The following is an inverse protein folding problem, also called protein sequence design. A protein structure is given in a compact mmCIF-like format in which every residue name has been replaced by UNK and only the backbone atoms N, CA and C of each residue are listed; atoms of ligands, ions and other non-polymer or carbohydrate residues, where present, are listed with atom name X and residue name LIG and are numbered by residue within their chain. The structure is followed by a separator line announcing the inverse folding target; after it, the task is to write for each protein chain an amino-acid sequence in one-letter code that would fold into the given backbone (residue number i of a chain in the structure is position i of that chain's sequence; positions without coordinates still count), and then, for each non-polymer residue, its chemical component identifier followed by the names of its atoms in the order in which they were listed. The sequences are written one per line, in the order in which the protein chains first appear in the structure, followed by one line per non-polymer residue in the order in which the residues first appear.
data_IF_892206362674
#
_entry.id   IF_892206362674
#
_cell.length_a   1.000
_cell.length_b   1.000
_cell.length_c   1.000
_cell.angle_alpha   90.00
_cell.angle_beta   90.00
_cell.angle_gamma   90.00
#
_symmetry.space_group_name_H-M   'P 1'
#
loop_
_entity.id
_entity.type
_entity.pdbx_description
1 polymer ?
#
# COMPACT_ATOMS: atom_id res chain seq x y z
N UNK A 1 -0.61 -7.28 9.82
CA UNK A 1 1.34 -6.64 9.46
C UNK A 1 1.12 -5.29 9.98
N UNK A 2 0.43 -4.45 10.36
CA UNK A 2 0.88 -2.99 10.85
C UNK A 2 1.20 -3.31 11.91
N UNK A 3 0.76 -4.14 13.30
CA UNK A 3 1.06 -4.48 14.61
C UNK A 3 2.44 -4.81 14.98
N UNK A 4 3.09 -5.53 13.82
CA UNK A 4 4.50 -6.09 13.25
C UNK A 4 5.47 -5.35 12.98
N UNK A 5 5.01 -4.39 12.54
CA UNK A 5 6.12 -3.31 12.16
C UNK A 5 6.94 -2.61 13.47
N UNK A 6 8.15 -2.27 13.26
CA UNK A 6 9.07 -1.82 14.70
C UNK A 6 8.71 -0.37 14.50
N UNK A 7 9.22 0.51 15.62
CA UNK A 7 9.32 2.13 15.60
C UNK A 7 9.82 2.89 14.31
N UNK A 8 11.02 2.20 14.20
CA UNK A 8 12.02 2.95 12.44
C UNK A 8 11.30 2.02 11.70
N UNK A 9 10.42 1.56 10.86
CA UNK A 9 9.99 1.14 9.72
C UNK A 9 10.02 2.30 8.86
N UNK A 10 10.20 2.41 7.68
CA UNK A 10 10.08 2.96 6.64
C UNK A 10 8.49 3.69 6.46
N UNK A 11 8.29 4.67 5.98
CA UNK A 11 7.02 5.40 5.69
C UNK A 11 5.91 4.27 5.04
N UNK A 12 4.99 4.10 5.48
CA UNK A 12 3.92 2.75 4.38
C UNK A 12 2.71 3.95 4.28
N UNK A 13 2.81 3.69 2.74
CA UNK A 13 1.13 4.23 2.25
C UNK A 13 0.44 3.12 2.27
N UNK A 14 -0.96 3.55 2.64
CA UNK A 14 -2.06 2.10 2.48
C UNK A 14 -3.50 2.83 1.38
N UNK A 15 -3.69 2.24 0.35
CA UNK A 15 -5.11 1.78 -0.05
C UNK A 15 -6.03 0.74 0.70
N UNK A 16 -7.05 1.25 1.28
CA UNK A 16 -8.05 0.04 1.75
C UNK A 16 -9.67 0.60 0.67
N UNK A 17 -9.95 -0.07 0.30
CA UNK A 17 -11.45 0.30 0.15
C UNK A 17 -12.81 0.16 0.87
N UNK A 18 -12.60 1.11 1.69
CA UNK A 18 -13.29 1.96 2.31
C UNK A 18 -14.36 3.13 2.67
N UNK A 19 -15.45 3.13 2.61
CA UNK A 19 -16.21 4.41 2.49
C UNK A 19 -15.83 5.50 3.28
N UNK A 20 -15.74 6.97 2.94
CA UNK A 20 -15.48 7.86 3.44
C UNK A 20 -15.42 8.12 4.79
N UNK A 21 -16.57 7.34 5.58
CA UNK A 21 -16.92 8.09 6.88
C UNK A 21 -16.18 6.61 7.92
N UNK A 22 -15.55 5.96 6.98
CA UNK A 22 -15.02 4.76 7.88
C UNK A 22 -13.20 5.04 7.91
N UNK A 23 -12.41 5.23 7.25
CA UNK A 23 -11.00 5.49 6.88
C UNK A 23 -10.78 6.07 8.34
N UNK A 24 -11.10 7.09 8.51
CA UNK A 24 -10.55 7.67 9.86
C UNK A 24 -10.58 7.17 11.12
N UNK A 25 -12.01 6.18 11.56
CA UNK A 25 -12.02 5.48 12.58
C UNK A 25 -11.18 4.37 12.33
N UNK A 26 -10.69 3.65 11.25
CA UNK A 26 -9.86 2.56 10.85
C UNK A 26 -8.64 3.46 11.23
N UNK A 27 -8.11 4.23 10.93
CA UNK A 27 -6.41 4.44 11.50
C UNK A 27 -6.71 4.93 12.72
N UNK A 28 -7.59 5.42 13.74
CA UNK A 28 -7.54 5.64 14.54
C UNK A 28 -7.24 4.52 15.49
N UNK A 29 -8.21 3.22 14.98
CA UNK A 29 -8.10 1.74 15.73
C UNK A 29 -6.79 1.14 15.31
N UNK A 30 -6.16 1.17 14.22
CA UNK A 30 -4.86 0.61 14.00
C UNK A 30 -3.47 1.86 15.19
N UNK A 31 -3.84 2.97 15.10
CA UNK A 31 -3.39 3.91 15.75
C UNK A 31 -2.96 2.85 16.93
N UNK A 32 -4.04 3.18 17.42
CA UNK A 32 -3.84 2.85 19.26
C UNK A 32 -3.24 0.84 19.46
N UNK A 33 -3.15 0.55 18.32
CA UNK A 33 -2.45 -1.23 18.26
C UNK A 33 -1.14 -1.28 18.08
N UNK A 34 -0.68 -0.58 17.09
CA UNK A 34 0.84 -0.38 16.68
C UNK A 34 1.64 0.35 17.24
N UNK A 35 2.89 -0.25 17.20
CA UNK A 35 3.97 0.33 17.45
C UNK A 35 4.55 1.46 16.62
N UNK A 36 3.74 1.94 15.53
CA UNK A 36 3.61 3.02 14.73
C UNK A 36 2.89 4.34 14.53
N UNK A 37 2.69 5.06 13.81
CA UNK A 37 1.93 5.94 14.19
C UNK A 37 0.71 5.66 12.62
N UNK A 38 -0.47 5.89 13.16
CA UNK A 38 -1.60 5.35 11.92
C UNK A 38 -2.44 6.48 11.59
N UNK A 39 -2.55 7.20 10.91
CA UNK A 39 -3.52 8.21 10.49
C UNK A 39 -3.88 8.01 9.05
N UNK A 40 -4.95 8.76 9.13
CA UNK A 40 -5.98 9.02 8.02
C UNK A 40 -4.81 9.95 7.23
N UNK A 41 -4.78 10.04 5.91
CA UNK A 41 -4.75 10.70 4.73
C UNK A 41 -4.57 12.04 4.89
N UNK A 42 -3.44 13.53 4.62
CA UNK A 42 -4.70 14.65 4.05
C UNK A 42 -3.41 14.90 3.09
N UNK A 43 -3.88 16.03 1.92
CA UNK A 43 -3.10 16.21 1.16
C UNK A 43 -2.08 17.24 1.68
N UNK A 44 -0.86 16.75 0.74
CA UNK A 44 0.51 17.06 1.25
C UNK A 44 0.59 16.54 2.72
N UNK A 45 0.30 15.71 3.17
CA UNK A 45 1.01 15.05 4.13
C UNK A 45 2.27 14.30 3.64
N UNK A 46 3.55 14.76 4.76
CA UNK A 46 4.79 14.32 4.35
C UNK A 46 4.63 12.43 4.79
N UNK A 47 5.60 11.64 4.22
CA UNK A 47 6.00 10.47 4.10
C UNK A 47 6.94 10.54 5.17
N UNK A 48 6.90 9.93 6.39
CA UNK A 48 7.86 9.57 7.43
C UNK A 48 8.41 8.27 8.07
N UNK A 49 9.25 7.89 8.05
CA UNK A 49 9.79 6.89 8.83
C UNK A 49 8.81 6.53 10.65
N UNK A 50 8.07 5.51 10.46
CA UNK A 50 7.42 5.40 11.59
C UNK A 50 5.76 6.10 11.39
N UNK A 51 5.49 6.07 10.41
CA UNK A 51 4.34 6.14 10.37
C UNK A 51 3.65 5.76 9.22
N UNK A 52 2.37 4.94 9.46
CA UNK A 52 1.53 4.57 8.23
C UNK A 52 0.70 5.60 7.78
N UNK A 53 0.10 6.01 6.52
CA UNK A 53 -0.97 6.71 5.87
C UNK A 53 -1.73 6.24 5.25
N UNK A 54 -2.98 6.10 5.80
CA UNK A 54 -4.62 5.77 5.25
C UNK A 54 -5.16 6.35 4.07
N UNK A 55 -5.28 5.99 2.88
CA UNK A 55 -5.92 6.84 1.56
C UNK A 55 -7.23 7.22 2.43
N UNK A 56 -7.88 8.56 2.25
CA UNK A 56 -8.88 8.90 2.73
C UNK A 56 -10.01 8.16 2.16
N UNK A 57 -11.25 7.91 2.36
CA UNK A 57 -12.30 7.92 1.58
C UNK A 57 -12.82 8.81 0.62
N UNK A 58 -13.34 7.78 -0.51
CA UNK A 58 -13.68 8.95 -1.42
C UNK A 58 -11.99 10.26 -2.12
N UNK A 59 -11.64 9.53 -1.85
CA UNK A 59 -9.95 10.62 -2.64
C UNK A 59 -9.39 9.31 -2.99
N UNK A 60 -8.77 9.81 -4.11
CA UNK A 60 -7.48 8.48 -4.61
C UNK A 60 -6.11 9.10 -3.89
N UNK A 61 -5.51 8.47 -3.46
CA UNK A 61 -3.96 8.69 -2.81
C UNK A 61 -2.98 8.81 -3.82
N UNK A 62 -1.68 9.48 -4.07
CA UNK A 62 -0.71 9.10 -4.70
C UNK A 62 0.38 10.06 -3.76
N UNK A 63 1.94 9.45 -4.07
CA UNK A 63 2.90 9.63 -4.12
C UNK A 63 3.79 10.33 -4.57
N UNK A 64 4.14 11.56 -4.28
CA UNK A 64 4.98 12.69 -5.29
C UNK A 64 6.44 12.92 -4.23
N UNK A 65 7.19 12.99 -4.96
CA UNK A 65 8.68 13.21 -4.88
C UNK A 65 8.63 15.09 -4.75
N UNK A 66 9.04 15.80 -3.43
CA UNK A 66 9.53 16.70 -3.12
C UNK A 66 10.94 16.98 -2.55
N UNK A 67 11.60 17.01 -3.25
CA UNK A 67 13.19 17.61 -2.78
C UNK A 67 13.62 16.20 -2.30
N UNK A 68 14.18 15.97 -1.43
CA UNK A 68 14.63 14.37 -0.95
C UNK A 68 13.39 14.10 0.15
N UNK A 69 12.17 14.04 0.00
CA UNK A 69 10.93 13.85 0.81
C UNK A 69 10.24 13.14 -0.39
N UNK A 70 9.06 12.34 -0.04
CA UNK A 70 8.01 12.09 -0.57
C UNK A 70 6.65 12.41 0.11
N UNK A 71 5.72 12.83 -0.22
CA UNK A 71 4.88 13.42 0.13
C UNK A 71 3.25 12.77 -0.22
N UNK A 72 2.33 12.74 0.09
CA UNK A 72 0.69 12.19 -0.63
C UNK A 72 -0.08 13.63 -0.90
N UNK A 73 -0.43 13.22 -2.01
CA UNK A 73 -1.26 14.43 -2.84
C UNK A 73 -2.66 13.22 -2.88
N UNK A 74 -3.93 14.09 -2.48
CA UNK A 74 -5.62 13.11 -2.72
C UNK A 74 -5.98 14.31 -3.56
N UNK A 75 -6.68 13.78 -4.83
CA UNK A 75 -8.04 14.26 -5.23
C UNK A 75 -9.30 13.48 -5.82
N UNK A 76 -10.09 13.75 -6.23
CA UNK A 76 -11.39 13.20 -6.21
C UNK A 76 -11.86 12.79 -8.05
N UNK A 77 -10.57 12.32 -8.85
CA UNK A 77 -10.59 11.87 -9.84
C UNK A 77 -11.81 10.97 -10.10
N UNK A 78 -11.90 10.51 -11.35
CA UNK A 78 -12.69 9.46 -11.22
C UNK A 78 -12.28 8.05 -10.96
N UNK A 79 -13.56 7.31 -10.38
CA UNK A 79 -13.30 5.92 -10.13
C UNK A 79 -12.25 4.88 -10.63
N UNK A 80 -10.99 4.39 -10.45
CA UNK A 80 -10.33 3.57 -10.83
C UNK A 80 -11.05 1.93 -10.68
N UNK A 81 -11.15 1.16 -11.21
CA UNK A 81 -12.08 0.18 -10.91
C UNK A 81 -13.27 -0.18 -10.02
N UNK A 82 -13.78 0.78 -10.53
CA UNK A 82 -15.46 1.16 -9.75
C UNK A 82 -14.87 1.69 -8.23
N UNK A 83 -13.44 1.50 -7.71
CA UNK A 83 -12.91 2.34 -6.93
C UNK A 83 -12.50 3.70 -6.60
N UNK A 84 -12.72 4.24 -5.10
CA UNK A 84 -11.84 5.56 -4.74
C UNK A 84 -11.88 5.60 -3.46
N UNK A 85 -10.48 5.22 -2.58
CA UNK A 85 -9.25 5.26 -3.47
C UNK A 85 -9.24 4.19 -3.88
N UNK A 86 -8.71 4.08 -4.95
CA UNK A 86 -7.71 2.67 -6.07
C UNK A 86 -6.59 2.20 -6.01
N UNK A 87 -6.06 1.18 -5.28
CA UNK A 87 -4.74 0.73 -4.96
C UNK A 87 -3.78 0.88 -6.23
N UNK A 88 -4.02 1.06 -7.93
CA UNK A 88 -3.72 1.17 -8.84
C UNK A 88 -2.82 2.44 -8.85
N UNK A 89 -4.12 3.74 -8.34
CA UNK A 89 -3.32 4.76 -8.64
C UNK A 89 -2.57 5.18 -7.85
N UNK A 90 -1.96 4.72 -6.44
CA UNK A 90 -1.23 4.55 -5.15
C UNK A 90 -0.14 3.87 -5.84
N UNK A 91 -0.12 2.66 -6.46
CA UNK A 91 0.99 1.96 -6.76
C UNK A 91 2.02 1.96 -8.44
N UNK A 92 1.00 2.99 -9.31
CA UNK A 92 1.54 3.86 -10.48
C UNK A 92 1.91 4.95 -9.81
N UNK A 93 1.49 5.70 -8.78
CA UNK A 93 2.67 6.66 -8.94
C UNK A 93 3.88 6.45 -7.59
N UNK A 94 3.72 5.03 -7.08
CA UNK A 94 5.10 4.77 -6.27
C UNK A 94 5.76 4.52 -7.19
N UNK A 95 5.57 3.39 -8.18
CA UNK A 95 6.41 2.96 -9.27
C UNK A 95 7.47 4.35 -10.05
N UNK A 96 6.46 5.31 -10.45
CA UNK A 96 7.09 6.52 -10.95
C UNK A 96 7.84 7.33 -9.99
N UNK A 97 7.22 7.41 -8.82
CA UNK A 97 8.56 8.61 -8.30
C UNK A 97 9.10 7.66 -6.72
N UNK A 98 9.11 6.68 -6.78
CA UNK A 98 10.20 6.33 -5.74
C UNK A 98 10.46 5.07 -6.54
N UNK A 99 10.25 4.20 -7.51
CA UNK A 99 10.89 3.37 -7.70
C UNK A 99 11.87 2.48 -6.78
N UNK A 100 12.71 1.74 -7.27
CA UNK A 100 13.51 0.83 -6.70
C UNK A 100 13.90 1.06 -5.03
N UNK A 101 13.07 2.25 -4.59
CA UNK A 101 12.62 2.58 -2.84
C UNK A 101 11.69 2.08 -2.43
N UNK A 102 11.00 1.22 -3.01
CA UNK A 102 9.60 1.28 -2.57
C UNK A 102 9.51 -0.19 -2.68
N UNK A 103 8.53 -0.50 -1.69
CA UNK A 103 8.49 -2.33 -1.57
C UNK A 103 6.66 -1.88 -1.91
N UNK A 104 5.85 -2.84 -2.91
CA UNK A 104 4.96 -2.81 -3.42
C UNK A 104 4.08 -4.26 -2.41
N UNK A 105 3.16 -4.54 -1.54
CA UNK A 105 2.63 -5.19 -1.01
C UNK A 105 1.00 -5.17 -1.53
N UNK A 106 0.17 -6.59 -2.14
CA UNK A 106 -0.93 -6.92 -2.32
C UNK A 106 -1.74 -7.55 -1.69
N UNK A 107 -2.47 -7.50 -1.20
CA UNK A 107 -3.35 -8.16 0.10
C UNK A 107 -4.72 -9.12 -0.57
N UNK A 108 -5.24 -9.83 0.34
CA UNK A 108 -6.93 -10.45 -0.01
C UNK A 108 -8.06 -9.17 -0.19
N UNK A 109 -8.12 -9.37 -1.56
CA UNK A 109 -9.29 -8.54 -1.84
C UNK A 109 -10.17 -8.70 -3.16
N UNK A 110 -11.32 -8.70 -3.45
CA UNK A 110 -11.87 -9.10 -4.48
C UNK A 110 -11.70 -8.09 -5.73
N UNK A 111 -11.64 -8.72 -7.14
CA UNK A 111 -11.31 -7.95 -8.38
C UNK A 111 -9.81 -7.32 -8.39
N UNK A 112 -9.67 -6.87 -9.39
CA UNK A 112 -7.98 -6.66 -10.21
C UNK A 112 -7.66 -5.17 -9.63
N UNK A 113 -7.86 -4.40 -9.03
CA UNK A 113 -7.61 -3.13 -8.53
C UNK A 113 -5.62 -3.66 -7.68
N UNK A 114 -5.27 -2.88 -7.93
CA UNK A 114 -4.04 -3.04 -7.84
C UNK A 114 -2.39 -3.86 -8.63
N UNK A 115 -3.46 -4.86 -9.45
CA UNK A 115 -2.75 -5.79 -9.98
C UNK A 115 -1.83 -5.37 -10.80
N UNK A 116 -2.04 -4.19 -12.11
CA UNK A 116 -1.23 -3.63 -12.86
C UNK A 116 -0.08 -2.82 -12.03
N UNK A 117 -0.67 -2.02 -11.07
CA UNK A 117 0.04 -1.00 -10.68
C UNK A 117 1.26 -2.06 -9.91
N UNK A 118 1.16 -3.05 -9.22
CA UNK A 118 2.32 -3.77 -8.32
C UNK A 118 3.15 -3.95 -9.77
N UNK A 119 2.95 -4.73 -11.05
CA UNK A 119 3.38 -5.17 -12.33
C UNK A 119 4.33 -4.14 -12.61
N UNK A 120 3.93 -2.92 -12.58
CA UNK A 120 4.44 -1.45 -13.01
C UNK A 120 5.78 -1.04 -11.71
N UNK A 121 5.16 -1.25 -10.76
CA UNK A 121 6.24 -1.02 -9.33
C UNK A 121 7.23 -1.76 -9.32
N UNK A 122 7.14 -3.19 -9.94
CA UNK A 122 8.44 -4.10 -10.07
C UNK A 122 9.11 -3.81 -11.32
N UNK A 123 8.45 -3.57 -12.41
CA UNK A 123 9.14 -2.91 -13.64
C UNK A 123 10.07 -1.73 -13.73
N UNK A 124 9.64 -1.09 -12.50
CA UNK A 124 10.79 0.13 -11.49
C UNK A 124 11.46 -0.11 -11.27
N UNK A 125 11.81 -1.44 -10.33
CA UNK A 125 12.85 -1.75 -9.44
C UNK A 125 12.36 -2.11 -8.18
N UNK A 126 11.01 -1.34 -8.39
CA UNK A 126 10.33 -2.43 -6.49
C UNK A 126 10.27 -3.32 -6.70
N UNK A 127 10.54 -4.45 -4.97
CA UNK A 127 10.35 -5.71 -4.78
C UNK A 127 8.84 -5.44 -4.40
N UNK A 128 8.40 -6.37 -4.80
CA UNK A 128 6.73 -6.51 -4.96
C UNK A 128 6.69 -8.04 -3.87
N UNK A 129 5.66 -8.04 -3.52
CA UNK A 129 4.89 -9.11 -2.36
C UNK A 129 3.67 -9.17 -2.69
N UNK A 130 2.67 -10.17 -3.12
CA UNK A 130 1.11 -11.10 -2.77
C UNK A 130 0.86 -12.14 -1.34
N UNK A 131 0.13 -11.59 -0.99
CA UNK A 131 -0.51 -12.85 -0.40
C UNK A 131 -0.55 -14.22 -0.69
N UNK A 132 -0.24 -15.22 -0.29
CA UNK A 132 -0.80 -16.42 -0.65
C UNK A 132 -2.19 -16.85 -0.97
N UNK A 133 -2.88 -17.53 -1.27
CA UNK A 133 -3.88 -18.10 -1.68
C UNK A 133 -4.64 -18.74 -0.35
N UNK A 134 -4.07 -19.47 0.35
CA UNK A 134 -4.32 -20.03 1.34
C UNK A 134 -4.88 -18.83 2.68
N UNK A 135 -4.16 -18.18 2.70
CA UNK A 135 -4.25 -17.17 3.95
C UNK A 135 -5.33 -16.13 3.72
N UNK A 136 -6.01 -15.76 2.36
CA UNK A 136 -6.68 -14.99 2.20
C UNK A 136 -7.94 -15.44 2.06
N UNK A 137 -8.74 -13.87 2.49
CA UNK A 137 -9.65 -14.33 2.96
C UNK A 137 -11.12 -14.46 1.69
N UNK A 138 -10.49 -13.32 0.47
CA UNK A 138 -10.68 -13.31 -0.82
C UNK A 138 -9.38 -13.43 -1.67
N UNK A 139 -9.21 -14.31 -2.39
CA UNK A 139 -7.89 -14.56 -3.33
C UNK A 139 -8.20 -14.15 -5.17
N UNK A 140 -9.00 -12.43 -4.68
CA UNK A 140 -9.53 -11.75 -6.46
C UNK A 140 -7.74 -10.94 -6.58
N UNK A 141 -7.68 -9.77 -5.74
CA UNK A 141 -6.26 -8.94 -6.05
C UNK A 141 -5.06 -9.76 -6.00
N UNK A 142 -4.64 -10.40 -5.05
CA UNK A 142 -3.31 -11.20 -4.87
C UNK A 142 -3.54 -12.03 -6.47
N UNK A 143 -4.73 -12.58 -6.80
CA UNK A 143 -4.69 -14.20 -7.78
C UNK A 143 -4.07 -12.79 -9.13
N UNK A 144 -4.71 -11.99 -9.33
CA UNK A 144 -4.62 -11.16 -11.06
C UNK A 144 -3.05 -10.70 -10.64
N UNK A 145 -2.65 -10.54 -9.53
CA UNK A 145 -1.01 -9.30 -9.52
C UNK A 145 -0.08 -10.99 -9.65
N UNK A 146 -0.54 -12.05 -8.94
CA UNK A 146 0.11 -13.06 -9.00
C UNK A 146 0.24 -13.65 -10.94
N UNK A 147 -0.91 -13.44 -11.65
CA UNK A 147 -1.10 -13.77 -13.11
C UNK A 147 -0.38 -13.59 -14.48
N UNK A 148 -0.10 -11.85 -13.86
CA UNK A 148 0.59 -10.77 -14.58
C UNK A 148 2.14 -11.11 -13.69
N UNK A 149 2.06 -11.74 -13.31
CA UNK A 149 3.80 -11.63 -12.52
C UNK A 149 4.75 -11.02 -12.23
N UNK A 150 3.65 -10.42 -11.03
CA UNK A 150 3.64 -8.82 -10.85
C UNK A 150 4.65 -8.88 -9.71
N UNK A 151 4.56 -10.37 -8.91
CA UNK A 151 4.97 -10.50 -7.22
C UNK A 151 6.18 -11.37 -7.14
N UNK A 152 7.41 -10.93 -7.03
CA UNK A 152 8.53 -11.50 -6.75
C UNK A 152 8.96 -12.65 -5.24
N UNK A 153 7.54 -12.24 -4.53
CA UNK A 153 7.67 -13.18 -3.82
C UNK A 153 5.72 -13.85 -3.64
N UNK A 154 5.30 -14.63 -3.10
CA UNK A 154 4.18 -15.30 -2.63
C UNK A 154 4.48 -15.26 -1.29
N UNK A 155 3.66 -15.04 -0.42
CA UNK A 155 3.55 -15.60 0.94
C UNK A 155 2.65 -15.14 2.23
N UNK A 156 2.39 -16.12 2.80
CA UNK A 156 1.26 -16.01 4.12
C UNK A 156 0.82 -14.53 4.68
N UNK A 157 -0.16 -14.57 4.80
CA UNK A 157 -0.30 -12.99 5.87
C UNK A 157 0.67 -12.98 6.85
N UNK A 158 0.81 -13.79 7.53
CA UNK A 158 1.40 -13.89 9.11
C UNK A 158 3.05 -13.28 8.45
N UNK A 159 3.61 -13.62 7.42
CA UNK A 159 4.92 -13.74 6.84
C UNK A 159 5.18 -12.49 6.23
N UNK A 160 4.24 -11.47 5.29
CA UNK A 160 4.31 -10.23 5.32
C UNK A 160 5.27 -9.31 5.83
N UNK A 161 5.47 -9.20 7.65
CA UNK A 161 6.01 -8.26 7.82
C UNK A 161 7.17 -8.40 7.58
N UNK A 162 7.31 -9.80 8.04
CA UNK A 162 8.82 -10.28 7.86
C UNK A 162 9.77 -10.35 6.82
N UNK A 163 8.83 -10.70 5.87
CA UNK A 163 9.41 -10.45 4.15
C UNK A 163 9.70 -8.87 3.81
N UNK A 164 8.82 -7.77 4.34
CA UNK A 164 9.07 -6.19 4.51
C UNK A 164 10.31 -6.33 5.11
N UNK A 165 10.29 -6.72 6.24
CA UNK A 165 11.95 -5.79 6.89
C UNK A 165 12.88 -6.89 6.33
N UNK A 166 13.26 -7.18 5.94
CA UNK A 166 13.96 -8.84 5.09
C UNK A 166 14.96 -7.71 3.70
N UNK A 167 13.85 -7.40 2.89
CA UNK A 167 13.59 -6.98 1.50
C UNK A 167 13.99 -5.25 1.91
N UNK A 168 13.90 -4.83 3.12
CA UNK A 168 14.79 -3.44 3.30
C UNK A 168 16.00 -3.57 3.87
N UNK A 169 17.05 -4.68 3.96
CA UNK A 169 18.43 -5.23 4.51
C UNK A 169 19.02 -5.24 3.14
N UNK A 170 18.24 -5.85 2.37
CA UNK A 170 18.98 -6.08 0.51
C UNK A 170 19.00 -4.66 0.15
#
# INVERSE_FOLDING_TARGET
VLIKMPPDSPAIAIVQHMPEMFTKAFATRLDSLCSITVKEGKDGDSLIPGQAIIAPGNYHMSVRKNGAMYRIETNQDSPVHHQRPAVDVLFDSASKYVGPNAIGVIMTGMGSDGATGLLNMKESGAKTIAQDEDSCVVFGMPKEAIKLGAADKIVPLNKIPESILTLLKD
#
